data_IF_600654922331
#
_entry.id   IF_600654922331
#
_cell.length_a   1.000
_cell.length_b   1.000
_cell.length_c   1.000
_cell.angle_alpha   90.00
_cell.angle_beta   90.00
_cell.angle_gamma   90.00
#
_symmetry.space_group_name_H-M   'P 1'
#
loop_
_entity.id
_entity.type
_entity.pdbx_description
1 polymer ?
#
# COMPACT_ATOMS: atom_id res chain seq x y z
N UNK A 1 -29.97 5.00 7.10
CA UNK A 1 -29.53 4.70 5.18
C UNK A 1 -28.91 4.00 5.05
N UNK A 2 -29.16 2.52 4.83
CA UNK A 2 -28.89 1.10 4.55
C UNK A 2 -27.89 0.82 3.36
N UNK A 3 -26.26 1.27 3.86
CA UNK A 3 -25.47 1.20 2.46
C UNK A 3 -25.84 0.06 2.40
N UNK A 4 -26.01 -0.43 0.88
CA UNK A 4 -25.92 -1.36 -0.09
C UNK A 4 -24.62 -1.93 -0.04
N UNK A 5 -24.08 -3.26 0.53
CA UNK A 5 -22.58 -3.49 0.49
C UNK A 5 -22.85 -5.16 -0.94
N UNK A 6 -23.13 -4.72 -1.89
CA UNK A 6 -23.26 -5.44 -2.90
C UNK A 6 -21.66 -4.79 -3.60
N UNK A 7 -20.63 -4.71 -3.33
CA UNK A 7 -19.89 -3.56 -3.92
C UNK A 7 -18.40 -4.48 -3.49
N UNK A 8 -18.12 -5.14 -4.83
CA UNK A 8 -16.82 -5.70 -5.00
C UNK A 8 -16.81 -7.35 -4.29
N UNK A 9 -17.74 -8.53 -5.50
CA UNK A 9 -16.86 -9.83 -4.68
C UNK A 9 -15.78 -9.69 -4.80
N UNK A 10 -14.99 -10.37 -4.40
CA UNK A 10 -13.18 -11.11 -4.84
C UNK A 10 -12.49 -10.21 -3.92
N UNK A 11 -10.78 -11.51 -4.47
CA UNK A 11 -10.15 -11.05 -3.40
C UNK A 11 -9.21 -9.50 -3.68
N UNK A 12 -8.77 -8.85 -3.00
CA UNK A 12 -8.30 -7.46 -3.56
C UNK A 12 -6.51 -7.83 -3.17
N UNK A 13 -5.81 -7.42 -4.28
CA UNK A 13 -4.47 -6.77 -4.08
C UNK A 13 -4.51 -5.78 -3.92
N UNK A 14 -4.37 -5.40 -2.73
CA UNK A 14 -4.18 -3.79 -1.55
C UNK A 14 -2.79 -3.54 -2.08
N UNK A 15 -1.55 -3.76 -2.77
CA UNK A 15 -0.35 -3.12 -3.12
C UNK A 15 0.38 -3.85 -3.95
N UNK A 16 0.53 -3.18 -5.18
CA UNK A 16 1.91 -3.65 -6.00
C UNK A 16 2.25 -2.15 -7.01
N UNK A 17 2.89 -2.59 -7.77
CA UNK A 17 3.48 -1.72 -8.80
C UNK A 17 3.58 -2.09 -10.33
N UNK A 18 3.86 -1.54 -11.27
CA UNK A 18 4.16 -1.55 -12.52
C UNK A 18 4.83 -0.35 -12.95
N UNK A 19 5.78 -0.96 -13.97
CA UNK A 19 6.88 -0.63 -14.52
C UNK A 19 6.41 -0.96 -16.31
N UNK A 20 6.76 0.13 -16.48
CA UNK A 20 7.31 -0.12 -18.54
C UNK A 20 5.29 -0.75 -18.96
N UNK A 21 5.86 -0.93 -20.30
CA UNK A 21 6.86 -0.74 -20.83
C UNK A 21 7.53 0.15 -21.28
N UNK A 22 8.27 0.21 -21.07
CA UNK A 22 9.33 1.73 -21.28
C UNK A 22 9.23 1.90 -22.73
N UNK A 23 9.25 1.36 -23.54
CA UNK A 23 8.62 1.82 -25.06
C UNK A 23 7.22 2.75 -24.79
N UNK A 24 6.37 2.28 -24.08
CA UNK A 24 5.14 3.39 -23.56
C UNK A 24 5.41 4.21 -22.76
N UNK A 25 5.94 4.10 -21.73
CA UNK A 25 5.88 4.95 -20.63
C UNK A 25 7.47 4.44 -20.10
N UNK A 26 8.44 5.32 -20.74
CA UNK A 26 9.71 5.86 -20.05
C UNK A 26 10.02 6.22 -18.62
N UNK A 27 11.04 5.91 -18.32
CA UNK A 27 11.34 6.39 -16.80
C UNK A 27 11.92 7.28 -17.38
N UNK A 28 11.58 8.80 -16.19
CA UNK A 28 12.40 10.02 -15.98
C UNK A 28 13.94 9.95 -16.99
N UNK A 29 14.45 10.82 -17.10
CA UNK A 29 16.11 11.05 -17.45
C UNK A 29 17.16 10.81 -16.20
N UNK A 30 16.64 11.20 -14.90
CA UNK A 30 16.75 10.96 -13.77
C UNK A 30 16.55 10.23 -12.83
N UNK A 31 16.28 8.79 -12.79
CA UNK A 31 14.92 7.82 -12.36
C UNK A 31 15.90 7.42 -11.18
N UNK A 32 15.42 7.91 -9.43
CA UNK A 32 15.87 7.25 -8.28
C UNK A 32 16.40 5.92 -8.25
N UNK A 33 15.91 5.15 -9.23
CA UNK A 33 16.04 3.57 -9.62
C UNK A 33 15.13 3.19 -10.87
N UNK A 34 16.05 2.01 -11.17
CA UNK A 34 15.49 1.56 -12.97
C UNK A 34 15.06 0.02 -12.38
N UNK A 35 13.97 -0.42 -11.66
CA UNK A 35 13.26 -1.70 -12.35
C UNK A 35 13.45 -2.48 -13.60
N UNK A 36 13.55 -3.70 -13.98
CA UNK A 36 13.15 -4.70 -15.19
C UNK A 36 11.90 -4.03 -15.33
N UNK A 37 11.30 -4.24 -16.52
CA UNK A 37 9.86 -4.05 -16.92
C UNK A 37 8.86 -5.00 -15.80
N UNK A 38 7.64 -4.20 -15.59
CA UNK A 38 6.48 -5.30 -15.10
C UNK A 38 5.26 -5.03 -15.22
N UNK A 39 4.81 -4.60 -16.71
CA UNK A 39 3.77 -4.45 -17.04
C UNK A 39 2.54 -4.36 -16.20
N UNK A 40 1.54 -3.61 -16.84
CA UNK A 40 -0.34 -4.06 -16.20
C UNK A 40 -0.16 -5.43 -16.71
N UNK A 41 0.30 -5.78 -18.03
CA UNK A 41 -0.74 -6.91 -18.77
C UNK A 41 0.07 -8.20 -17.87
N UNK A 42 1.00 -8.33 -17.36
CA UNK A 42 1.67 -9.58 -16.49
C UNK A 42 0.97 -9.49 -14.87
N UNK A 43 0.72 -8.35 -13.67
CA UNK A 43 -0.07 -8.28 -12.91
C UNK A 43 -1.13 -8.88 -13.41
N UNK A 44 -1.88 -8.12 -13.91
CA UNK A 44 -3.32 -8.76 -14.81
C UNK A 44 -3.69 -10.31 -14.83
N UNK A 45 -2.51 -10.72 -15.57
CA UNK A 45 -2.73 -12.34 -16.25
C UNK A 45 -2.34 -13.34 -14.57
N UNK A 46 -1.38 -12.86 -13.62
CA UNK A 46 -1.61 -13.08 -12.31
C UNK A 46 -2.00 -13.12 -12.01
N UNK A 47 -3.25 -11.99 -11.56
CA UNK A 47 -4.39 -12.13 -10.75
C UNK A 47 -5.50 -13.01 -11.05
N UNK A 48 -5.88 -13.01 -12.57
CA UNK A 48 -6.54 -14.01 -12.80
C UNK A 48 -6.39 -15.26 -12.70
N UNK A 49 -4.92 -15.76 -12.99
CA UNK A 49 -4.73 -17.36 -12.37
C UNK A 49 -4.57 -17.04 -11.02
N UNK A 50 -4.30 -16.34 -9.79
CA UNK A 50 -4.92 -16.48 -8.31
C UNK A 50 -5.75 -16.03 -7.91
N UNK A 51 -7.03 -16.06 -8.42
CA UNK A 51 -8.55 -15.84 -8.50
C UNK A 51 -8.57 -14.20 -7.72
N UNK A 52 -7.77 -13.13 -7.55
CA UNK A 52 -7.31 -11.84 -7.42
C UNK A 52 -8.40 -11.02 -8.46
N UNK A 53 -9.61 -10.50 -7.66
CA UNK A 53 -11.13 -9.66 -8.25
C UNK A 53 -10.19 -8.08 -8.64
N UNK A 54 -9.86 -7.86 -8.07
CA UNK A 54 -9.36 -6.08 -7.50
C UNK A 54 -7.72 -5.81 -7.47
N UNK A 55 -7.43 -4.57 -7.54
CA UNK A 55 -5.87 -4.48 -7.42
C UNK A 55 -5.83 -3.16 -6.72
N UNK A 56 -4.99 -2.68 -5.90
CA UNK A 56 -4.23 -1.05 -6.24
C UNK A 56 -2.71 -0.95 -6.67
N UNK A 57 -2.81 -0.49 -7.73
CA UNK A 57 -1.59 -0.13 -8.11
C UNK A 57 -0.91 1.13 -7.20
N UNK A 58 -0.05 1.11 -6.85
CA UNK A 58 1.14 2.09 -6.12
C UNK A 58 2.08 2.59 -7.05
N UNK A 59 1.88 4.08 -7.12
CA UNK A 59 2.93 5.15 -8.10
C UNK A 59 4.65 4.25 -7.29
N UNK A 60 4.80 3.71 -8.48
CA UNK A 60 6.68 3.36 -8.77
C UNK A 60 7.48 4.82 -8.38
N UNK A 61 8.02 4.56 -7.44
CA UNK A 61 8.65 5.98 -6.85
C UNK A 61 10.05 6.22 -7.94
N UNK A 62 10.42 5.18 -9.23
CA UNK A 62 11.01 5.26 -10.39
C UNK A 62 10.44 6.62 -11.37
N UNK A 63 8.97 6.92 -11.36
CA UNK A 63 8.02 7.81 -11.85
C UNK A 63 7.99 8.89 -11.28
N UNK A 64 8.07 8.94 -10.35
CA UNK A 64 8.34 10.55 -9.73
C UNK A 64 6.50 10.44 -9.42
N UNK A 65 6.32 11.87 -9.91
CA UNK A 65 4.85 12.32 -10.38
C UNK A 65 4.52 12.11 -11.73
N UNK A 66 5.39 11.82 -12.71
CA UNK A 66 4.72 10.95 -14.20
C UNK A 66 3.47 9.70 -13.86
N UNK A 67 1.94 9.96 -13.90
CA UNK A 67 1.06 8.85 -13.39
C UNK A 67 0.77 8.56 -15.15
N UNK A 68 1.70 8.55 -16.26
CA UNK A 68 0.84 7.89 -17.35
C UNK A 68 0.74 6.45 -17.41
N UNK A 69 1.61 5.69 -17.18
CA UNK A 69 1.53 4.28 -16.46
C UNK A 69 0.16 3.57 -15.97
N UNK A 70 0.44 4.65 -14.48
CA UNK A 70 -0.60 4.50 -13.58
C UNK A 70 -1.97 4.47 -14.13
N UNK A 71 -1.91 5.94 -14.91
CA UNK A 71 -3.61 5.93 -15.09
C UNK A 71 -4.08 5.08 -16.50
N UNK A 72 -3.09 4.65 -17.02
CA UNK A 72 -3.39 4.02 -18.31
C UNK A 72 -3.82 2.71 -17.70
N UNK A 73 -3.49 2.09 -16.91
CA UNK A 73 -3.57 0.73 -16.62
C UNK A 73 -5.12 0.83 -15.89
N UNK A 74 -5.44 2.13 -14.70
CA UNK A 74 -7.11 2.23 -14.32
C UNK A 74 -7.44 2.49 -15.56
N UNK A 75 -7.81 2.84 -16.50
CA UNK A 75 -8.93 2.81 -17.39
C UNK A 75 -8.95 1.47 -18.51
N UNK A 76 -7.59 0.61 -18.79
CA UNK A 76 -7.90 -0.52 -18.38
C UNK A 76 -8.24 -1.14 -17.70
N UNK A 77 -8.39 -1.19 -16.16
CA UNK A 77 -9.25 -1.91 -15.53
C UNK A 77 -10.64 -1.82 -15.99
N UNK A 78 -10.87 -1.23 -16.11
CA UNK A 78 -12.56 -0.98 -16.37
C UNK A 78 -13.03 -0.71 -14.51
N UNK A 79 -12.75 -0.05 -13.59
CA UNK A 79 -13.01 0.37 -12.75
C UNK A 79 -12.74 -1.05 -11.51
N UNK A 80 -11.71 -2.12 -11.79
CA UNK A 80 -11.43 -3.20 -11.25
C UNK A 80 -10.59 -3.00 -10.38
N UNK A 81 -9.56 -1.90 -10.66
CA UNK A 81 -8.36 -1.62 -9.40
C UNK A 81 -8.15 0.03 -9.83
N UNK A 82 -7.46 0.31 -8.54
CA UNK A 82 -7.55 1.83 -7.26
C UNK A 82 -6.02 2.47 -7.72
N UNK A 83 -5.84 3.41 -8.18
CA UNK A 83 -4.53 3.78 -7.97
C UNK A 83 -4.01 5.00 -6.52
N UNK A 84 -2.74 4.72 -6.57
CA UNK A 84 -2.26 6.05 -5.31
C UNK A 84 -1.04 6.23 -6.14
N UNK A 85 -1.37 7.44 -5.68
CA UNK A 85 -0.40 8.36 -6.70
C UNK A 85 0.32 8.89 -5.86
N UNK A 86 1.59 9.65 -6.02
CA UNK A 86 2.94 10.86 -5.26
C UNK A 86 2.71 11.98 -5.92
N UNK A 87 1.94 13.34 -5.29
CA UNK A 87 1.79 14.39 -5.51
C UNK A 87 2.33 15.69 -4.68
N UNK A 88 2.60 16.90 -5.50
CA UNK A 88 2.90 17.92 -4.97
C UNK A 88 2.00 18.46 -4.08
N UNK A 89 2.06 19.17 -3.70
CA UNK A 89 1.31 20.42 -2.95
C UNK A 89 0.61 21.63 -3.79
N UNK A 90 1.37 21.89 -4.89
CA UNK A 90 1.02 22.55 -5.93
C UNK A 90 0.64 22.17 -7.02
N UNK A 91 0.20 20.61 -6.98
CA UNK A 91 -0.56 19.98 -8.18
C UNK A 91 -1.86 20.90 -8.29
N UNK A 92 -2.35 20.63 -9.47
CA UNK A 92 -3.44 21.70 -9.90
C UNK A 92 -4.58 21.26 -9.28
N UNK A 93 -5.57 21.60 -9.25
CA UNK A 93 -7.09 21.00 -8.86
C UNK A 93 -7.63 20.17 -9.91
N UNK A 94 -7.46 20.62 -11.35
CA UNK A 94 -8.41 19.84 -12.71
C UNK A 94 -7.42 18.84 -12.52
N UNK A 95 -5.97 18.51 -12.13
CA UNK A 95 -5.54 16.76 -12.36
C UNK A 95 -5.90 15.99 -11.16
N UNK A 96 -6.08 16.70 -9.72
CA UNK A 96 -6.62 15.64 -9.09
C UNK A 96 -7.91 15.32 -8.78
N UNK A 97 -8.84 16.10 -10.16
CA UNK A 97 -10.34 15.59 -9.91
C UNK A 97 -10.42 14.89 -10.79
N UNK A 98 -9.05 14.73 -12.59
CA UNK A 98 -9.01 14.13 -13.10
C UNK A 98 -8.41 12.75 -13.12
N UNK A 99 -7.47 12.66 -11.82
CA UNK A 99 -7.12 11.12 -11.37
C UNK A 99 -8.31 10.62 -10.45
N UNK A 100 -9.25 11.21 -9.69
CA UNK A 100 -10.20 10.63 -9.14
C UNK A 100 -11.22 10.09 -10.04
N UNK A 101 -11.74 10.83 -10.85
CA UNK A 101 -12.47 10.38 -11.94
C UNK A 101 -11.74 9.01 -12.69
N UNK A 102 -10.70 8.73 -12.37
CA UNK A 102 -9.90 7.74 -13.61
C UNK A 102 -9.34 6.52 -12.15
N UNK A 103 -10.03 6.67 -10.92
CA UNK A 103 -10.01 5.71 -9.99
C UNK A 103 -8.84 5.83 -9.21
N UNK A 104 -7.97 6.97 -9.04
CA UNK A 104 -7.06 7.13 -7.72
C UNK A 104 -7.91 7.23 -6.77
N UNK A 105 -7.80 6.76 -5.50
CA UNK A 105 -8.02 6.72 -4.06
C UNK A 105 -7.30 6.62 -3.15
N UNK A 106 -6.04 7.21 -3.30
CA UNK A 106 -4.68 7.93 -2.41
C UNK A 106 -3.88 8.12 -2.83
N UNK A 107 -2.62 8.60 -2.45
CA UNK A 107 -1.49 9.74 -2.08
C UNK A 107 -0.36 8.37 -1.57
N UNK A 108 0.33 8.24 -2.26
CA UNK A 108 1.74 7.39 -1.36
C UNK A 108 2.64 8.79 -0.68
N UNK A 109 3.46 8.78 0.74
CA UNK A 109 3.90 9.55 1.81
C UNK A 109 5.07 9.13 2.13
N UNK A 110 6.26 8.88 1.05
CA UNK A 110 7.19 8.32 1.03
C UNK A 110 8.37 8.71 2.44
N UNK A 111 8.89 7.85 3.20
CA UNK A 111 9.13 8.34 3.75
C UNK A 111 10.64 7.99 4.05
N UNK A 112 10.95 7.00 3.23
CA UNK A 112 12.28 6.37 3.34
C UNK A 112 13.52 7.53 2.91
N UNK A 113 14.57 7.52 3.30
CA UNK A 113 15.22 9.11 3.24
C UNK A 113 15.73 8.62 2.11
N UNK A 114 16.00 7.40 1.24
CA UNK A 114 16.56 6.92 0.16
C UNK A 114 15.68 7.13 -0.92
N UNK A 115 14.84 6.94 -0.65
CA UNK A 115 13.70 7.19 -1.82
C UNK A 115 12.68 8.43 -1.78
N UNK A 116 12.97 9.67 -1.23
CA UNK A 116 12.24 10.54 -1.49
C UNK A 116 12.64 12.30 -0.27
N UNK A 117 13.82 12.02 0.62
CA UNK A 117 14.08 13.02 1.20
C UNK A 117 13.75 12.60 2.52
N UNK A 118 14.25 13.91 3.22
CA UNK A 118 13.51 13.84 4.66
C UNK A 118 12.61 14.01 4.87
N UNK A 119 11.84 13.98 6.31
CA UNK A 119 10.34 13.47 6.59
C UNK A 119 9.91 15.14 6.22
N UNK A 120 9.22 15.34 5.82
CA UNK A 120 8.91 17.11 6.12
C UNK A 120 7.36 17.25 6.33
N UNK A 121 6.98 17.14 8.04
CA UNK A 121 5.85 17.02 8.53
C UNK A 121 4.74 17.83 7.78
N UNK A 122 5.51 19.64 7.54
CA UNK A 122 4.53 20.43 6.89
C UNK A 122 3.89 20.62 5.58
N UNK A 123 4.99 19.93 4.79
CA UNK A 123 4.41 19.45 2.92
C UNK A 123 3.33 18.27 3.19
N UNK A 124 3.88 17.16 3.77
CA UNK A 124 3.20 16.13 4.05
C UNK A 124 1.49 16.56 4.68
N UNK A 125 1.38 17.36 5.64
CA UNK A 125 0.41 17.93 6.17
C UNK A 125 -0.80 18.91 5.07
N UNK A 126 0.14 19.81 4.35
CA UNK A 126 -0.27 20.41 2.53
C UNK A 126 -0.97 19.33 1.78
N UNK A 127 -0.14 18.54 1.24
CA UNK A 127 -0.58 17.14 0.60
C UNK A 127 -2.12 16.88 1.08
N UNK A 128 -2.01 16.50 2.70
CA UNK A 128 -3.10 15.64 2.94
C UNK A 128 -4.28 16.22 2.97
N UNK A 129 -4.33 18.08 3.00
CA UNK A 129 -5.63 18.73 2.93
C UNK A 129 -5.75 18.70 1.32
N UNK A 130 -4.92 18.34 0.19
CA UNK A 130 -5.45 18.73 -0.81
C UNK A 130 -6.14 17.07 -1.63
N UNK A 131 -5.93 16.56 -0.91
CA UNK A 131 -7.30 15.49 -1.03
C UNK A 131 -7.96 14.86 -0.08
N UNK A 132 -8.16 15.73 0.99
CA UNK A 132 -9.57 15.83 1.66
C UNK A 132 -11.17 16.01 1.26
N UNK A 133 -11.12 16.84 0.23
CA UNK A 133 -12.33 16.51 -0.61
C UNK A 133 -12.99 15.64 -1.57
N UNK A 134 -12.16 14.65 -1.74
CA UNK A 134 -12.02 13.69 -2.46
C UNK A 134 -12.40 12.02 -1.73
N UNK A 135 -12.01 12.39 -0.28
CA UNK A 135 -12.17 11.14 0.40
C UNK A 135 -10.96 10.30 0.46
N UNK A 136 -9.92 10.60 0.24
CA UNK A 136 -9.13 9.96 -0.13
C UNK A 136 -7.81 9.44 0.89
N UNK A 137 -7.47 8.64 0.78
CA UNK A 137 -6.54 7.87 2.43
C UNK A 137 -5.10 8.74 1.60
N UNK A 138 -3.84 8.52 2.57
CA UNK A 138 -2.64 8.42 2.45
C UNK A 138 -1.84 7.10 2.92
N UNK A 139 -0.80 6.93 1.93
CA UNK A 139 -0.30 5.86 2.58
C UNK A 139 1.16 6.23 2.97
N UNK A 140 1.76 5.47 4.05
CA UNK A 140 3.03 5.71 4.87
C UNK A 140 3.63 4.65 4.59
N UNK A 141 4.85 4.80 3.82
CA UNK A 141 5.79 3.86 3.31
C UNK A 141 7.33 4.55 4.19
N UNK A 142 7.57 3.87 5.22
CA UNK A 142 8.76 4.05 5.87
C UNK A 142 9.63 2.80 7.01
N UNK A 143 10.55 3.33 7.58
CA UNK A 143 10.99 2.40 8.60
C UNK A 143 10.21 2.75 9.86
N UNK A 144 10.13 1.89 10.87
CA UNK A 144 8.98 1.66 12.03
C UNK A 144 9.20 3.35 12.70
N UNK A 145 10.85 3.75 13.07
CA UNK A 145 10.99 5.18 13.78
C UNK A 145 10.11 6.31 12.62
N UNK A 146 10.41 6.36 11.71
CA UNK A 146 10.06 6.91 10.70
C UNK A 146 8.45 7.47 10.55
N UNK A 147 7.76 5.55 10.25
CA UNK A 147 6.59 5.93 10.83
C UNK A 147 5.65 6.73 11.63
N UNK A 148 6.43 6.07 13.45
CA UNK A 148 5.68 6.51 14.27
C UNK A 148 5.79 7.97 14.40
N UNK A 149 6.79 8.75 14.11
CA UNK A 149 7.33 10.36 13.72
C UNK A 149 6.31 11.01 13.21
N UNK A 150 6.00 10.44 11.87
CA UNK A 150 4.95 10.94 11.04
C UNK A 150 3.50 10.82 11.55
N UNK A 151 3.20 9.53 12.10
CA UNK A 151 1.99 9.60 12.59
C UNK A 151 1.73 10.75 13.73
N UNK A 152 2.88 10.71 14.83
CA UNK A 152 2.52 12.09 15.50
C UNK A 152 1.54 13.17 14.93
N UNK A 153 2.36 13.40 13.95
CA UNK A 153 1.79 14.51 12.92
C UNK A 153 0.45 14.52 12.13
N UNK A 154 0.77 13.57 12.07
CA UNK A 154 -0.70 13.47 10.47
C UNK A 154 -1.56 12.68 11.12
N UNK A 155 -1.93 11.69 12.54
CA UNK A 155 -2.94 10.97 12.96
C UNK A 155 -4.35 12.30 13.81
N UNK A 156 -3.77 13.10 14.11
CA UNK A 156 -4.61 14.49 14.49
C UNK A 156 -5.75 14.78 13.39
N UNK A 157 -5.35 14.81 12.07
CA UNK A 157 -5.98 15.34 10.80
C UNK A 157 -7.16 14.86 10.83
N UNK A 158 -7.07 13.52 11.56
CA UNK A 158 -8.25 12.69 10.74
C UNK A 158 -8.76 12.58 9.94
N UNK A 159 -7.47 12.62 8.78
CA UNK A 159 -7.49 11.99 7.40
C UNK A 159 -7.17 10.29 7.21
N UNK A 160 -7.88 9.04 6.86
CA UNK A 160 -7.59 7.83 6.46
C UNK A 160 -6.04 7.84 6.16
N UNK A 161 -5.17 7.11 7.43
CA UNK A 161 -3.94 6.61 7.09
C UNK A 161 -3.59 5.00 6.72
N UNK A 162 -3.02 4.49 6.42
CA UNK A 162 -2.82 3.40 5.73
C UNK A 162 -0.94 3.38 6.09
N UNK A 163 -0.88 2.11 6.93
CA UNK A 163 0.74 2.22 7.07
C UNK A 163 1.04 0.83 6.02
N UNK A 164 1.89 1.11 5.67
CA UNK A 164 2.54 0.14 4.82
C UNK A 164 3.44 -1.36 5.05
N UNK A 165 3.59 -2.48 4.38
CA UNK A 165 4.39 -3.79 5.31
C UNK A 165 4.33 -3.69 6.34
N UNK A 166 3.99 -3.72 7.56
CA UNK A 166 3.92 -3.93 8.71
C UNK A 166 4.71 -2.58 9.81
N UNK A 167 4.87 -1.30 8.91
CA UNK A 167 5.60 -0.05 9.17
C UNK A 167 7.40 -0.98 9.16
N UNK A 168 7.58 -1.83 8.43
CA UNK A 168 8.79 -2.11 8.57
C UNK A 168 9.95 -2.68 9.70
N UNK A 169 8.73 -3.28 10.63
CA UNK A 169 9.27 -3.56 11.47
C UNK A 169 11.21 -4.28 11.28
N UNK A 170 11.71 -4.04 12.18
CA UNK A 170 12.44 -5.34 12.43
C UNK A 170 12.18 -6.56 12.67
N UNK A 171 12.06 -7.70 12.48
CA UNK A 171 11.58 -8.72 13.12
C UNK A 171 12.90 -10.00 13.04
N UNK A 172 13.29 -9.64 12.51
CA UNK A 172 15.12 -10.50 12.68
C UNK A 172 15.80 -10.04 13.99
N UNK A 173 16.30 -9.26 14.29
CA UNK A 173 17.17 -8.73 15.27
C UNK A 173 15.86 -8.36 16.84
N UNK A 174 14.84 -8.07 16.63
CA UNK A 174 13.77 -8.57 17.60
C UNK A 174 13.26 -6.92 17.56
N UNK A 175 11.96 -6.92 18.00
CA UNK A 175 10.93 -5.91 17.89
C UNK A 175 11.30 -4.28 18.57
N UNK A 176 11.56 -3.38 18.48
CA UNK A 176 12.07 -2.27 19.11
C UNK A 176 10.89 -2.01 19.83
N UNK A 177 10.29 -2.05 21.58
CA UNK A 177 9.66 -2.21 22.04
C UNK A 177 8.57 -0.97 21.94
N UNK A 178 9.48 -0.08 22.11
CA UNK A 178 8.88 1.61 22.41
C UNK A 178 7.98 1.69 21.17
N UNK A 179 8.75 2.02 19.98
CA UNK A 179 8.48 2.42 18.78
C UNK A 179 6.90 1.79 18.63
N UNK A 180 7.49 -0.03 18.42
CA UNK A 180 6.03 -0.53 18.40
C UNK A 180 5.04 -0.27 19.24
N UNK A 181 4.95 -0.24 20.38
CA UNK A 181 4.17 0.32 21.55
C UNK A 181 3.34 1.10 20.90
N UNK A 182 4.16 2.53 20.80
CA UNK A 182 3.28 4.02 20.08
C UNK A 182 2.94 3.35 18.44
N UNK A 183 3.02 2.51 17.76
CA UNK A 183 2.33 1.67 16.56
C UNK A 183 1.14 0.90 17.05
N UNK A 184 1.18 0.53 17.97
CA UNK A 184 -0.16 -0.15 18.58
C UNK A 184 -1.41 0.84 19.00
N UNK A 185 -0.63 2.18 19.72
CA UNK A 185 -1.61 3.14 20.13
C UNK A 185 -2.02 3.55 18.77
N UNK A 186 -1.32 3.68 17.69
CA UNK A 186 -2.10 4.59 16.79
C UNK A 186 -2.82 3.75 15.56
N UNK A 187 -2.67 2.21 15.57
CA UNK A 187 -3.43 1.76 15.15
C UNK A 187 -4.99 1.13 15.41
N UNK A 188 -4.77 1.05 17.24
CA UNK A 188 -6.30 1.45 17.91
C UNK A 188 -7.13 2.66 16.95
N UNK A 189 -6.28 3.78 16.58
CA UNK A 189 -7.52 4.81 15.57
C UNK A 189 -8.44 4.40 15.17
N UNK A 190 -9.45 5.00 14.31
CA UNK A 190 -10.30 4.36 13.64
C UNK A 190 -10.01 4.80 12.65
N UNK A 191 -9.58 5.70 12.05
CA UNK A 191 -8.87 5.99 10.98
C UNK A 191 -7.88 5.60 10.10
N UNK A 192 -6.91 4.49 11.05
CA UNK A 192 -5.72 4.07 10.81
C UNK A 192 -5.64 2.63 10.66
N UNK A 193 -5.24 2.35 9.22
CA UNK A 193 -4.72 1.03 8.53
C UNK A 193 -3.74 0.33 8.44
N UNK A 194 -3.76 -0.85 8.57
CA UNK A 194 -2.41 -1.78 8.13
C UNK A 194 -2.52 -2.33 6.94
N UNK A 195 -1.12 -2.52 6.20
CA UNK A 195 -1.29 -3.31 5.06
C UNK A 195 -0.19 -4.25 5.82
N UNK A 196 -0.95 -5.78 6.01
CA UNK A 196 -0.61 -7.40 6.42
C UNK A 196 0.60 -7.76 4.97
N UNK A 197 1.26 -6.99 4.68
CA UNK A 197 2.28 -7.40 3.14
C UNK A 197 3.58 -6.78 3.57
N UNK A 198 4.86 -7.44 2.98
CA UNK A 198 5.87 -7.75 2.92
C UNK A 198 6.58 -8.38 4.14
N UNK A 199 6.13 -9.86 4.21
CA UNK A 199 6.83 -10.72 5.10
C UNK A 199 8.33 -10.57 5.28
N UNK A 200 8.90 -11.05 3.83
CA UNK A 200 10.21 -10.91 3.55
C UNK A 200 10.73 -9.41 3.98
N UNK A 201 10.54 -8.14 3.70
CA UNK A 201 11.04 -7.07 4.30
C UNK A 201 10.76 -6.79 5.73
N UNK A 202 10.45 -7.60 6.52
CA UNK A 202 10.61 -7.36 7.43
C UNK A 202 11.16 -8.36 8.43
N UNK A 203 12.20 -9.64 7.63
CA UNK A 203 12.65 -10.59 8.23
C UNK A 203 14.20 -10.76 7.23
N UNK A 204 14.50 -9.81 6.31
CA UNK A 204 15.60 -9.49 5.33
C UNK A 204 15.42 -10.76 4.56
N UNK A 205 14.03 -11.48 4.31
CA UNK A 205 14.40 -12.38 3.06
C UNK A 205 14.70 -13.90 4.25
N UNK A 206 14.90 -14.01 4.99
CA UNK A 206 14.97 -14.95 6.00
C UNK A 206 13.84 -16.08 5.78
N UNK A 207 13.70 -16.96 5.38
CA UNK A 207 12.50 -18.13 5.84
C UNK A 207 12.69 -19.04 6.67
N UNK A 208 12.50 -19.93 6.82
CA UNK A 208 10.47 -19.44 7.10
C UNK A 208 10.28 -18.16 7.48
N UNK A 209 8.78 -17.13 7.70
CA UNK A 209 9.15 -15.91 8.13
C UNK A 209 8.33 -16.34 9.52
N UNK A 210 8.63 -16.91 10.64
CA UNK A 210 7.71 -16.88 11.76
C UNK A 210 8.03 -15.61 12.58
N UNK A 211 8.70 -14.96 12.35
CA UNK A 211 8.88 -13.20 13.08
C UNK A 211 7.79 -12.66 12.38
N UNK A 212 7.51 -12.64 11.04
CA UNK A 212 6.70 -11.74 10.62
C UNK A 212 5.21 -12.06 10.62
N UNK A 213 5.10 -13.41 10.92
CA UNK A 213 3.25 -14.19 11.19
C UNK A 213 2.93 -13.90 12.91
N UNK A 214 4.52 -13.53 13.73
CA UNK A 214 4.25 -13.32 14.92
C UNK A 214 3.58 -11.62 14.89
N UNK A 215 4.04 -10.99 14.46
CA UNK A 215 4.10 -9.44 14.16
C UNK A 215 2.51 -9.40 13.34
N UNK A 216 2.15 -9.90 12.33
CA UNK A 216 1.51 -9.63 11.47
C UNK A 216 0.07 -10.16 12.77
N UNK A 217 -0.03 -11.03 13.32
CA UNK A 217 -1.18 -11.14 14.27
C UNK A 217 -1.47 -10.48 14.95
N UNK A 218 -0.54 -9.92 15.75
CA UNK A 218 -0.57 -9.09 16.57
C UNK A 218 -0.93 -7.73 16.15
N UNK A 219 -0.67 -7.13 14.99
CA UNK A 219 -1.17 -6.22 14.22
C UNK A 219 -2.63 -6.55 13.98
N UNK A 220 -3.31 -7.69 13.09
CA UNK A 220 -4.26 -7.94 12.55
C UNK A 220 -5.23 -7.94 13.75
N UNK A 221 -4.89 -8.39 15.16
CA UNK A 221 -5.39 -8.21 16.68
C UNK A 221 -5.93 -6.63 17.43
N UNK A 222 -5.15 -6.08 16.65
CA UNK A 222 -5.43 -4.45 17.00
C UNK A 222 -6.47 -3.98 16.08
N UNK A 223 -6.38 -4.33 14.25
CA UNK A 223 -7.14 -3.42 13.79
C UNK A 223 -7.77 -5.06 12.56
N UNK A 224 -8.40 -5.51 12.99
CA UNK A 224 -9.46 -6.78 12.70
C UNK A 224 -9.88 -6.27 11.44
N UNK A 225 -10.32 -5.18 11.61
CA UNK A 225 -11.72 -4.33 10.66
C UNK A 225 -10.48 -3.19 9.64
N UNK A 226 -9.75 -3.32 9.64
CA UNK A 226 -8.58 -2.25 9.18
C UNK A 226 -7.27 -2.96 8.57
N UNK A 227 -6.81 -4.06 8.82
CA UNK A 227 -6.29 -5.00 8.27
C UNK A 227 -6.45 -5.44 6.38
N UNK A 228 -5.27 -4.82 5.68
CA UNK A 228 -5.17 -5.35 4.32
C UNK A 228 -4.13 -6.12 3.73
N UNK A 229 -4.41 -6.67 2.50
CA UNK A 229 -2.98 -7.75 2.49
C UNK A 229 -3.08 -7.24 1.23
N UNK A 230 -1.20 -7.22 0.18
CA UNK A 230 -0.96 -6.84 -1.29
C UNK A 230 0.19 -7.41 -1.59
N UNK A 231 0.43 -8.28 -2.86
CA UNK A 231 1.49 -8.94 -2.98
C UNK A 231 2.47 -7.88 -2.72
N UNK A 232 3.16 -6.89 -2.73
CA UNK A 232 4.32 -5.79 -3.51
C UNK A 232 5.18 -6.24 -4.75
N UNK A 233 4.17 -6.80 -5.45
CA UNK A 233 4.64 -7.06 -6.63
C UNK A 233 5.20 -5.90 -7.58
N UNK A 234 6.06 -5.86 -8.42
CA UNK A 234 7.25 -7.06 -8.07
C UNK A 234 8.85 -6.92 -7.48
N UNK A 235 8.00 -7.04 -6.25
CA UNK A 235 9.23 -6.80 -5.12
C UNK A 235 10.33 -6.02 -5.68
N UNK A 236 10.20 -4.92 -5.69
CA UNK A 236 11.42 -3.81 -6.23
C UNK A 236 12.31 -3.78 -4.89
N UNK A 237 13.91 -3.01 -5.00
CA UNK A 237 14.82 -3.19 -3.87
C UNK A 237 14.80 -3.89 -3.04
N UNK A 238 14.94 -5.40 -3.70
CA UNK A 238 15.26 -6.11 -2.51
C UNK A 238 16.74 -6.77 -2.91
N UNK A 239 17.30 -7.69 -2.40
CA UNK A 239 18.92 -8.35 -2.35
C UNK A 239 18.72 -9.87 -1.99
N UNK A 240 17.26 -10.24 -2.11
CA UNK A 240 17.49 -11.63 -1.81
C UNK A 240 16.25 -12.37 -2.92
N UNK A 241 15.88 -13.45 -2.60
CA UNK A 241 14.99 -13.83 -3.85
C UNK A 241 13.39 -13.13 -3.81
N UNK A 242 12.92 -13.15 -4.84
CA UNK A 242 11.31 -12.58 -5.05
C UNK A 242 10.89 -13.86 -4.30
N UNK A 243 9.48 -13.28 -3.48
CA UNK A 243 8.76 -13.65 -2.60
C UNK A 243 7.59 -14.25 -4.09
N UNK A 244 7.15 -15.67 -3.72
CA UNK A 244 5.89 -16.08 -4.73
C UNK A 244 4.68 -15.61 -4.57
N UNK A 245 4.47 -15.44 -5.14
CA UNK A 245 2.75 -14.79 -5.01
C UNK A 245 1.54 -15.33 -4.43
N UNK A 246 1.77 -17.12 -5.02
CA UNK A 246 0.80 -17.48 -4.79
C UNK A 246 1.06 -17.99 -3.34
N UNK A 247 2.70 -18.02 -3.00
CA UNK A 247 2.57 -18.55 -1.68
C UNK A 247 2.60 -17.12 -0.72
N UNK A 248 2.73 -16.24 -0.83
CA UNK A 248 2.09 -14.95 0.00
C UNK A 248 0.57 -14.94 0.06
N UNK A 249 -0.22 -15.50 -0.74
CA UNK A 249 -1.76 -15.30 -0.89
C UNK A 249 -1.92 -16.65 0.36
N UNK A 250 -1.54 -17.53 -0.13
CA UNK A 250 -1.42 -18.83 1.05
C UNK A 250 -1.13 -18.15 2.77
N UNK A 251 -0.01 -17.47 2.54
CA UNK A 251 0.80 -17.10 3.63
C UNK A 251 -0.21 -16.39 4.56
N UNK A 252 -1.28 -15.38 3.97
CA UNK A 252 -1.78 -14.52 4.58
C UNK A 252 -2.93 -15.12 4.69
N UNK A 253 -4.02 -15.87 4.20
CA UNK A 253 -5.05 -17.23 4.61
C UNK A 253 -4.44 -17.80 5.67
N UNK A 254 -3.29 -18.54 5.92
CA UNK A 254 -3.14 -19.12 6.76
C UNK A 254 -2.76 -18.21 7.88
N UNK A 255 -2.47 -17.36 8.15
CA UNK A 255 -2.18 -16.02 9.33
C UNK A 255 -3.42 -15.90 9.70
N UNK A 256 -4.59 -15.39 8.60
CA UNK A 256 -5.99 -15.02 9.27
C UNK A 256 -6.69 -16.27 10.23
N UNK A 257 -6.29 -17.66 9.71
CA UNK A 257 -6.50 -18.33 10.44
C UNK A 257 -8.36 -19.25 10.32
N UNK A 258 -8.77 -18.42 10.26
CA UNK A 258 -10.24 -18.83 9.45
C UNK A 258 -10.74 -18.01 8.60
N UNK A 259 -12.39 -18.12 7.90
CA UNK A 259 -12.57 -18.01 6.99
C UNK A 259 -13.43 -16.49 6.94
N UNK A 260 -14.19 -16.05 8.10
CA UNK A 260 -14.21 -14.46 8.24
C UNK A 260 -13.52 -13.37 8.43
N UNK A 261 -12.18 -13.97 9.10
CA UNK A 261 -11.07 -13.13 9.24
C UNK A 261 -10.02 -13.12 7.87
N UNK A 262 -10.39 -14.05 6.78
CA UNK A 262 -9.54 -14.21 5.61
C UNK A 262 -10.62 -12.99 4.84
N UNK A 263 -11.74 -13.29 4.68
CA UNK A 263 -13.00 -12.12 3.97
C UNK A 263 -12.92 -10.58 4.28
N UNK A 264 -12.26 -10.83 5.99
CA UNK A 264 -12.42 -9.32 6.53
C UNK A 264 -11.17 -8.75 5.65
N UNK A 265 -9.73 -9.42 5.74
CA UNK A 265 -8.57 -8.72 5.48
C UNK A 265 -8.66 -8.79 4.12
N UNK A 266 -9.09 -9.40 3.50
CA UNK A 266 -9.31 -9.46 1.59
C UNK A 266 -10.06 -9.09 0.82
N UNK A 267 -11.36 -9.22 1.69
CA UNK A 267 -12.69 -8.96 0.46
C UNK A 267 -13.30 -7.56 1.44
N UNK A 268 -13.87 -7.43 2.46
CA UNK A 268 -14.26 -6.35 2.98
C UNK A 268 -13.46 -5.49 3.32
N UNK A 269 -12.76 -5.27 4.15
CA UNK A 269 -11.59 -4.11 4.76
C UNK A 269 -11.35 -3.46 2.85
N UNK A 270 -10.57 -3.97 2.39
CA UNK A 270 -10.00 -3.56 0.79
C UNK A 270 -10.88 -2.71 0.20
N UNK A 271 -12.76 -3.56 0.15
CA UNK A 271 -13.58 -2.73 -0.57
C UNK A 271 -14.49 -1.52 0.18
N UNK A 272 -14.15 -1.44 1.13
CA UNK A 272 -14.42 -0.15 2.41
C UNK A 272 -13.58 0.45 2.18
N UNK A 273 -12.51 0.42 1.83
CA UNK A 273 -10.87 1.85 1.73
C UNK A 273 -11.56 2.09 0.20
N UNK A 274 -11.43 1.46 -0.86
CA UNK A 274 -11.42 1.32 -2.04
C UNK A 274 -12.49 1.69 -2.89
N UNK A 275 -13.81 0.88 -2.82
CA UNK A 275 -14.68 1.13 -3.76
C UNK A 275 -15.15 1.95 -4.05
#
# INVERSE_FOLDING_TARGET
MQVDTTGASGIWDCHFHIFGPYARFPLPPDPIYAPPAAPFSEIRALHAALGIAHGVIVQGACYGDDHDALLAALDDSHGTYRGIATIDPEIDEARLADMHARGVRGIRLGLMSHLGGPADPGRMRAVLERIRPYGWHALLHGQLPDVVNALWALAPLNIPLVIDHMARVNASDGISYPAFAALEEFLALPHLWIKLSGPDRITDGIVPYPAAVRVARRLLDIAPARAIWGTDWPHPNIQYPRPNESWLLAWIRALCGDAATTDAVLVNNPARLYA
#
